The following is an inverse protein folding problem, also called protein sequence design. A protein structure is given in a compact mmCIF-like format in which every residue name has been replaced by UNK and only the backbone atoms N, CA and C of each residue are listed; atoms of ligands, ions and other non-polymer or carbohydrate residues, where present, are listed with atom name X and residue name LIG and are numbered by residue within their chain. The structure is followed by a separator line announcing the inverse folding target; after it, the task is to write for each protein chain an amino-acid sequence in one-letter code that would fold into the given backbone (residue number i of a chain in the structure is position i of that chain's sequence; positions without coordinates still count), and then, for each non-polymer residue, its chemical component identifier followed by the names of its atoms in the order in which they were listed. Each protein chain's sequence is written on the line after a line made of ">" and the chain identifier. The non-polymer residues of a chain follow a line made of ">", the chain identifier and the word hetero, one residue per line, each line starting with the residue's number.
data_IF_811758519360
#
_entry.id   IF_811758519360
#
_cell.length_a   1.000
_cell.length_b   1.000
_cell.length_c   1.000
_cell.angle_alpha   90.00
_cell.angle_beta   90.00
_cell.angle_gamma   90.00
#
_symmetry.space_group_name_H-M   'P 1'
#
loop_
_entity.id
_entity.type
_entity.pdbx_description
1 polymer ?
#
# COMPACT_ATOMS: atom_id res chain seq x y z
N UNK A 1 -14.19 28.41 -3.13
CA UNK A 1 -12.76 29.34 -2.86
C UNK A 1 -12.09 28.05 -3.71
N UNK A 2 -11.41 28.13 -4.96
CA UNK A 2 -10.92 27.09 -5.64
C UNK A 2 -9.66 27.03 -5.08
N UNK A 3 -8.80 26.16 -4.65
CA UNK A 3 -7.41 26.02 -4.03
C UNK A 3 -6.86 25.83 -5.43
N UNK A 4 -5.88 27.18 -5.41
CA UNK A 4 -4.77 27.59 -6.44
C UNK A 4 -3.94 26.12 -6.36
N UNK A 5 -4.18 25.10 -6.14
CA UNK A 5 -2.86 24.08 -5.84
C UNK A 5 -2.85 22.91 -6.97
N UNK A 6 -3.74 22.74 -7.90
CA UNK A 6 -4.42 22.21 -8.87
C UNK A 6 -2.96 22.07 -9.72
N UNK A 7 -2.14 22.84 -10.06
CA UNK A 7 -0.57 22.90 -10.93
C UNK A 7 0.23 22.04 -9.66
N UNK A 8 0.34 21.74 -9.13
CA UNK A 8 1.62 21.35 -7.84
C UNK A 8 1.56 19.91 -8.25
N UNK A 9 0.69 19.68 -8.03
CA UNK A 9 0.33 17.46 -7.98
C UNK A 9 -1.15 17.60 -8.79
N UNK A 10 -1.17 17.27 -10.45
CA UNK A 10 -1.98 17.22 -11.32
C UNK A 10 -2.36 15.80 -11.11
N UNK A 11 -4.09 15.41 -11.39
CA UNK A 11 -4.02 13.84 -11.16
C UNK A 11 -3.65 13.11 -12.49
N UNK A 12 -2.85 11.95 -12.56
CA UNK A 12 -1.91 11.50 -13.25
C UNK A 12 -2.75 10.23 -13.58
N UNK A 13 -3.23 10.31 -15.14
CA UNK A 13 -3.74 9.00 -15.85
C UNK A 13 -2.88 7.54 -16.14
N UNK A 14 -1.49 8.24 -15.92
CA UNK A 14 -0.27 7.39 -16.07
C UNK A 14 0.17 6.66 -14.23
N UNK A 15 -1.03 7.35 -13.24
CA UNK A 15 -0.31 6.51 -12.18
C UNK A 15 -0.67 5.48 -11.81
N UNK A 16 0.23 4.68 -11.28
CA UNK A 16 0.25 3.65 -11.01
C UNK A 16 -1.24 2.49 -10.38
N UNK A 17 -2.13 3.19 -9.54
CA UNK A 17 -3.45 2.56 -9.15
C UNK A 17 -4.65 2.81 -9.85
N UNK A 18 -4.35 4.14 -10.71
CA UNK A 18 -5.51 4.36 -11.97
C UNK A 18 -4.87 2.87 -12.54
N UNK A 19 -4.10 2.95 -13.48
CA UNK A 19 -3.73 2.06 -14.30
C UNK A 19 -3.74 0.52 -14.11
N UNK A 20 -3.69 0.22 -12.91
CA UNK A 20 -4.18 -1.45 -12.33
C UNK A 20 -5.45 -1.49 -11.48
N UNK A 21 -6.42 -0.46 -11.23
CA UNK A 21 -8.16 -0.26 -11.37
C UNK A 21 -8.19 -0.62 -12.77
N UNK A 22 -7.93 0.28 -13.88
CA UNK A 22 -8.63 0.03 -15.26
C UNK A 22 -8.49 -1.51 -15.98
N UNK A 23 -7.02 -2.14 -15.63
CA UNK A 23 -6.76 -3.48 -16.05
C UNK A 23 -7.26 -4.34 -15.56
N UNK A 24 -7.43 -4.40 -14.19
CA UNK A 24 -8.05 -5.38 -13.24
C UNK A 24 -9.88 -5.38 -13.51
N UNK A 25 -10.34 -4.18 -13.66
CA UNK A 25 -11.79 -3.50 -14.41
C UNK A 25 -12.16 -4.19 -15.60
N UNK A 26 -11.22 -3.88 -16.50
CA UNK A 26 -11.10 -4.91 -17.85
C UNK A 26 -11.14 -6.25 -17.95
N UNK A 27 -10.83 -7.12 -16.89
CA UNK A 27 -10.90 -8.35 -16.62
C UNK A 27 -12.80 -9.02 -16.68
N UNK A 28 -13.06 -8.12 -16.18
CA UNK A 28 -14.79 -8.52 -16.20
C UNK A 28 -15.77 -7.69 -16.43
N UNK A 29 -15.06 -6.49 -16.78
CA UNK A 29 -16.41 -5.13 -16.86
C UNK A 29 -15.50 -4.14 -18.51
N UNK A 30 -17.06 -3.64 -18.91
CA UNK A 30 -16.18 -2.48 -19.90
C UNK A 30 -16.27 -1.94 -19.03
N UNK A 31 -15.15 -1.15 -19.59
CA UNK A 31 -14.60 0.01 -18.54
C UNK A 31 -14.87 1.61 -19.35
N UNK A 32 -15.72 2.02 -19.48
CA UNK A 32 -16.30 3.39 -19.47
C UNK A 32 -15.60 4.94 -18.86
N UNK A 33 -14.90 5.61 -19.37
CA UNK A 33 -14.37 6.50 -18.96
C UNK A 33 -14.91 8.13 -18.70
N UNK A 34 -15.58 8.69 -18.03
CA UNK A 34 -15.72 10.10 -18.27
C UNK A 34 -14.76 10.82 -17.96
N UNK A 35 -14.50 11.83 -18.70
CA UNK A 35 -13.56 13.00 -18.89
C UNK A 35 -14.49 14.19 -18.57
N UNK A 36 -14.24 15.10 -17.44
CA UNK A 36 -13.87 16.57 -17.19
C UNK A 36 -13.68 17.61 -18.72
N UNK A 37 -13.77 18.47 -18.86
CA UNK A 37 -13.69 19.22 -20.07
C UNK A 37 -11.96 19.85 -20.30
N UNK A 38 -11.55 19.06 -18.92
CA UNK A 38 -10.08 19.17 -18.95
C UNK A 38 -9.15 17.76 -19.58
N UNK A 39 -10.29 16.88 -19.50
CA UNK A 39 -9.70 15.33 -20.19
C UNK A 39 -9.24 14.72 -18.89
N UNK A 40 -9.28 15.21 -17.53
CA UNK A 40 -8.74 14.42 -16.12
C UNK A 40 -10.47 13.35 -15.88
N UNK A 41 -10.47 12.10 -15.75
CA UNK A 41 -11.51 10.89 -15.14
C UNK A 41 -12.25 12.04 -14.04
N UNK A 42 -13.57 11.91 -14.59
CA UNK A 42 -14.92 12.28 -13.71
C UNK A 42 -15.41 11.30 -12.76
N UNK A 43 -15.83 9.83 -14.00
CA UNK A 43 -16.62 9.21 -13.41
C UNK A 43 -16.15 7.79 -14.28
N UNK A 44 -15.86 6.30 -13.90
CA UNK A 44 -15.93 5.19 -14.38
C UNK A 44 -16.84 4.52 -14.01
N UNK A 45 -17.75 4.16 -15.45
CA UNK A 45 -18.65 3.13 -15.17
C UNK A 45 -18.15 1.88 -15.64
N UNK A 46 -18.08 1.32 -14.69
CA UNK A 46 -18.11 -0.36 -14.72
C UNK A 46 -19.36 -1.51 -15.00
N UNK A 47 -19.65 -1.84 -16.57
CA UNK A 47 -20.43 -2.51 -16.88
C UNK A 47 -20.25 -4.19 -17.00
N UNK A 48 -20.90 -5.13 -16.05
CA UNK A 48 -20.39 -6.04 -16.07
C UNK A 48 -20.92 -6.99 -17.90
N UNK A 49 -20.22 -7.40 -18.17
CA UNK A 49 -20.31 -7.78 -19.83
C UNK A 49 -21.67 -9.18 -19.89
N UNK A 50 -21.65 -9.24 -19.04
CA UNK A 50 -22.93 -10.50 -18.67
C UNK A 50 -24.34 -10.78 -18.64
N UNK A 51 -24.16 -9.51 -17.52
CA UNK A 51 -25.59 -8.94 -16.93
C UNK A 51 -26.06 -7.86 -17.35
N UNK A 52 -25.18 -6.83 -18.00
CA UNK A 52 -25.35 -5.34 -17.98
C UNK A 52 -25.25 -4.45 -16.96
N UNK A 53 -25.26 -4.95 -15.50
CA UNK A 53 -25.19 -3.96 -14.57
C UNK A 53 -23.95 -3.23 -14.56
N UNK A 54 -24.27 -2.19 -14.15
CA UNK A 54 -23.17 -1.34 -14.48
C UNK A 54 -23.11 -0.58 -12.80
N UNK A 55 -21.33 -0.40 -12.11
CA UNK A 55 -21.11 0.20 -11.00
C UNK A 55 -20.33 1.42 -11.72
N UNK A 56 -20.93 2.76 -11.27
CA UNK A 56 -20.24 3.97 -11.61
C UNK A 56 -19.52 4.25 -10.25
N UNK A 57 -18.21 4.51 -10.58
CA UNK A 57 -17.17 5.30 -9.29
C UNK A 57 -17.04 6.99 -9.76
N UNK A 58 -17.49 7.79 -8.89
CA UNK A 58 -16.78 8.94 -8.94
C UNK A 58 -15.38 9.00 -8.54
N UNK A 59 -14.10 9.62 -9.87
CA UNK A 59 -13.05 10.19 -9.19
C UNK A 59 -13.09 11.33 -8.83
N UNK A 60 -13.05 11.04 -7.65
CA UNK A 60 -12.42 12.60 -7.13
C UNK A 60 -11.15 12.90 -7.20
N UNK A 61 -10.93 14.16 -8.20
CA UNK A 61 -9.40 14.68 -8.89
C UNK A 61 -9.11 15.73 -6.62
N UNK A 62 -8.91 15.25 -5.98
CA UNK A 62 -8.37 15.41 -4.75
C UNK A 62 -7.20 15.29 -5.02
N UNK A 63 -6.05 16.36 -4.36
CA UNK A 63 -4.87 16.27 -4.24
C UNK A 63 -4.34 14.97 -3.64
N UNK A 64 -3.85 14.24 -4.75
CA UNK A 64 -3.81 13.08 -4.66
C UNK A 64 -2.14 12.77 -3.42
N UNK A 65 -2.05 12.17 -1.72
CA UNK A 65 -1.31 11.88 -0.98
C UNK A 65 0.42 11.21 -1.78
N UNK A 66 0.86 12.12 -2.15
CA UNK A 66 2.28 11.21 -3.02
C UNK A 66 3.21 10.83 -2.20
N UNK A 67 2.42 10.09 -1.09
CA UNK A 67 3.51 9.43 -0.44
C UNK A 67 2.72 8.25 0.83
N UNK A 68 2.41 7.21 -0.05
CA UNK A 68 1.87 5.81 0.13
C UNK A 68 2.26 5.04 1.21
N UNK A 69 1.48 5.30 2.43
CA UNK A 69 2.15 4.46 3.53
C UNK A 69 1.69 3.21 3.64
N UNK A 70 2.29 2.26 5.01
CA UNK A 70 1.43 1.08 5.22
C UNK A 70 1.95 0.86 6.86
N UNK A 71 1.11 1.10 7.69
CA UNK A 71 1.64 0.39 9.41
C UNK A 71 1.92 -0.84 9.00
N UNK A 72 3.07 -1.00 9.33
CA UNK A 72 3.85 -2.42 9.93
C UNK A 72 3.42 -2.46 11.31
N UNK A 73 3.14 -4.10 11.77
CA UNK A 73 2.78 -4.43 13.10
C UNK A 73 3.49 -5.62 13.61
N UNK A 74 4.31 -5.75 14.51
CA UNK A 74 5.50 -6.53 14.69
C UNK A 74 4.30 -7.15 16.07
N UNK A 75 4.24 -8.50 15.82
CA UNK A 75 3.85 -9.42 16.89
C UNK A 75 4.63 -9.88 17.84
N UNK A 76 4.09 -10.33 18.85
CA UNK A 76 4.96 -10.83 20.08
C UNK A 76 5.94 -12.66 19.82
N UNK A 77 5.36 -13.19 18.28
CA UNK A 77 5.74 -14.42 18.29
C UNK A 77 6.70 -13.99 16.99
N UNK A 78 7.38 -12.97 16.80
CA UNK A 78 8.26 -12.12 15.59
C UNK A 78 7.37 -11.82 14.58
N UNK A 79 6.05 -12.21 14.22
CA UNK A 79 5.60 -12.24 12.60
C UNK A 79 5.92 -10.74 12.46
N UNK A 80 5.43 -10.52 11.18
CA UNK A 80 5.23 -9.04 10.55
C UNK A 80 3.89 -9.11 9.61
N UNK A 81 2.87 -8.24 9.84
CA UNK A 81 1.68 -8.09 9.06
C UNK A 81 1.59 -6.62 8.80
N UNK A 82 1.06 -6.00 7.80
CA UNK A 82 0.80 -5.04 6.96
C UNK A 82 -0.39 -4.32 6.80
N UNK A 83 -0.38 -3.23 6.69
CA UNK A 83 -2.33 -2.67 6.97
C UNK A 83 -1.86 -1.20 6.14
N UNK A 84 -2.76 -1.32 5.03
CA UNK A 84 -3.05 -0.21 3.98
C UNK A 84 -3.20 -0.53 2.89
N UNK A 85 -2.58 -0.08 1.65
CA UNK A 85 -1.88 1.45 1.84
C UNK A 85 -2.88 2.32 2.07
N UNK A 86 -2.05 3.44 3.19
CA UNK A 86 -3.22 5.16 3.29
C UNK A 86 -2.29 5.89 2.74
N UNK A 87 -3.07 7.00 2.88
CA UNK A 87 -2.50 8.42 2.65
C UNK A 87 -1.25 9.17 3.53
N UNK A 88 -0.05 8.91 3.46
CA UNK A 88 0.83 9.36 4.87
C UNK A 88 0.72 8.77 5.99
N UNK A 89 1.77 9.18 7.03
CA UNK A 89 2.20 8.36 7.76
C UNK A 89 1.29 8.80 9.32
N UNK A 90 0.98 9.92 9.05
CA UNK A 90 -0.28 10.54 10.37
C UNK A 90 -1.26 9.22 10.03
N UNK A 91 -2.18 9.07 8.85
CA UNK A 91 -3.22 8.34 8.57
C UNK A 91 -2.69 7.00 9.11
N UNK A 92 -1.46 6.11 8.73
CA UNK A 92 -1.31 5.07 9.11
C UNK A 92 -1.32 4.74 10.46
N UNK A 93 -0.14 5.94 11.19
CA UNK A 93 -0.43 5.87 12.76
C UNK A 93 -2.06 6.18 13.50
N UNK A 94 -2.84 6.88 13.21
CA UNK A 94 -4.18 6.50 13.48
C UNK A 94 -4.97 5.46 13.71
N UNK A 95 -4.75 4.33 13.03
CA UNK A 95 -4.86 3.28 12.89
C UNK A 95 -4.03 2.15 14.02
N UNK A 96 -3.18 2.81 14.79
CA UNK A 96 -2.36 2.05 15.18
C UNK A 96 -3.13 1.53 16.68
N UNK A 97 -3.59 2.42 17.20
CA UNK A 97 -4.77 2.00 18.51
C UNK A 97 -5.74 1.01 18.59
N UNK A 98 -6.53 1.01 17.00
CA UNK A 98 -7.24 0.37 17.02
C UNK A 98 -6.93 -1.16 16.86
N UNK A 99 -5.50 -1.04 16.17
CA UNK A 99 -4.86 -2.24 15.88
C UNK A 99 -4.47 -3.12 16.96
N UNK A 100 -3.92 -2.43 18.14
CA UNK A 100 -3.32 -2.72 19.03
C UNK A 100 -4.33 -3.33 20.16
N UNK A 101 -5.68 -2.34 20.01
CA UNK A 101 -6.77 -3.00 21.14
C UNK A 101 -7.54 -4.29 20.31
N UNK A 102 -7.70 -4.25 19.04
CA UNK A 102 -7.73 -5.49 18.72
C UNK A 102 -7.39 -6.99 18.41
N UNK A 103 -5.68 -6.51 18.54
CA UNK A 103 -5.09 -7.64 18.64
C UNK A 103 -4.09 -7.82 19.74
N UNK A 104 -4.37 -8.36 20.66
CA UNK A 104 -2.98 -8.28 21.48
C UNK A 104 -2.12 -9.13 21.71
N UNK A 105 -1.73 -9.72 20.29
CA UNK A 105 -0.16 -9.57 20.32
C UNK A 105 0.62 -9.14 19.71
N UNK A 106 -0.03 -8.22 19.42
CA UNK A 106 0.83 -6.99 18.69
C UNK A 106 1.84 -6.18 19.67
N UNK A 107 3.16 -6.45 19.74
CA UNK A 107 4.16 -5.45 20.37
C UNK A 107 4.95 -4.27 19.87
N UNK A 108 4.60 -3.76 18.36
CA UNK A 108 5.13 -2.35 18.51
C UNK A 108 4.53 -2.22 16.65
N UNK A 109 3.93 -1.42 16.61
CA UNK A 109 3.77 -0.39 15.38
C UNK A 109 4.44 0.11 14.79
N UNK A 110 4.52 0.22 13.28
CA UNK A 110 5.35 1.10 12.78
C UNK A 110 5.14 1.99 11.12
N UNK A 111 4.93 3.19 11.34
CA UNK A 111 3.99 3.55 9.84
C UNK A 111 5.46 3.88 8.68
N UNK A 112 5.78 3.25 7.85
CA UNK A 112 6.40 2.64 6.96
C UNK A 112 6.19 3.10 4.86
N UNK A 113 6.63 4.21 4.56
CA UNK A 113 6.96 4.71 3.20
C UNK A 113 6.88 3.77 2.44
N UNK A 114 5.67 3.05 1.45
CA UNK A 114 6.00 2.14 0.80
C UNK A 114 6.61 2.30 -0.89
N UNK A 115 7.64 1.93 -0.91
CA UNK A 115 8.53 2.03 -1.95
C UNK A 115 7.81 0.95 -3.08
N UNK A 116 7.92 1.95 -4.43
CA UNK A 116 7.33 1.88 -5.47
C UNK A 116 8.58 0.58 -6.69
N UNK A 117 7.91 -0.54 -6.64
CA UNK A 117 8.57 -2.01 -6.99
C UNK A 117 9.10 -1.38 -8.82
N UNK A 118 8.99 -0.55 -9.40
CA UNK A 118 9.46 -0.22 -10.50
C UNK A 118 10.99 0.52 -10.67
N UNK A 119 11.20 0.90 -9.46
CA UNK A 119 12.27 1.63 -9.10
C UNK A 119 13.96 0.78 -8.36
N UNK A 120 14.96 0.66 -9.38
CA UNK A 120 15.91 -0.14 -9.19
C UNK A 120 16.45 -0.51 -7.56
N UNK A 121 16.41 0.97 -6.95
CA UNK A 121 17.10 0.97 -5.80
C UNK A 121 15.87 1.84 -4.65
N UNK A 122 15.87 0.87 -3.63
CA UNK A 122 15.36 1.63 -2.16
C UNK A 122 15.94 2.80 -1.72
N UNK A 123 15.42 3.64 -1.82
CA UNK A 123 15.64 5.44 -1.35
C UNK A 123 16.23 5.28 0.30
N UNK A 124 16.95 6.33 0.49
CA UNK A 124 17.36 6.26 2.01
C UNK A 124 16.27 6.81 2.79
N UNK A 125 15.34 7.60 2.40
CA UNK A 125 14.44 7.79 3.38
C UNK A 125 13.44 7.07 3.20
N UNK A 126 12.85 5.51 2.70
CA UNK A 126 12.03 4.91 2.54
C UNK A 126 12.68 3.82 4.22
N UNK A 127 13.68 3.68 4.52
CA UNK A 127 14.34 3.50 5.37
C UNK A 127 13.70 4.09 6.90
N UNK A 128 13.12 2.67 8.00
CA UNK A 128 12.72 3.36 9.04
C UNK A 128 13.62 2.27 10.08
N UNK A 129 14.10 3.10 11.12
CA UNK A 129 14.57 2.07 12.35
C UNK A 129 13.49 1.65 13.23
N UNK A 130 14.46 0.05 13.34
CA UNK A 130 13.86 -0.83 14.61
C UNK A 130 14.36 -0.99 15.72
N UNK A 131 13.29 -0.85 16.95
CA UNK A 131 14.15 -1.29 18.30
C UNK A 131 14.61 -2.19 17.46
N UNK A 132 16.27 -2.25 18.62
CA UNK A 132 17.24 -3.28 17.86
C UNK A 132 16.68 -4.41 18.34
N UNK A 133 16.19 -5.04 20.00
CA UNK A 133 15.61 -5.59 19.93
C UNK A 133 14.59 -6.69 19.10
N UNK A 134 13.61 -5.80 18.49
CA UNK A 134 12.76 -6.12 17.41
C UNK A 134 13.51 -6.90 16.07
N UNK A 135 13.86 -6.23 15.72
CA UNK A 135 14.95 -6.64 14.61
C UNK A 135 15.49 -8.07 14.50
N UNK A 136 16.33 -8.54 15.50
CA UNK A 136 16.46 -9.74 16.10
C UNK A 136 14.80 -10.71 16.05
N UNK A 137 14.39 -10.29 16.38
CA UNK A 137 13.29 -11.26 16.45
C UNK A 137 12.04 -11.57 15.38
N UNK A 138 12.30 -10.83 14.41
CA UNK A 138 11.40 -10.89 13.50
C UNK A 138 11.46 -12.20 12.53
N UNK A 139 10.39 -12.97 12.20
CA UNK A 139 10.64 -14.22 11.50
C UNK A 139 9.71 -14.02 10.56
N UNK A 140 10.41 -14.64 9.13
CA UNK A 140 9.35 -14.75 8.15
C UNK A 140 8.57 -16.19 8.01
N UNK A 141 7.44 -15.51 7.77
CA UNK A 141 5.96 -16.16 8.05
C UNK A 141 5.82 -16.00 6.81
N UNK A 142 5.72 -16.24 5.66
CA UNK A 142 5.05 -15.33 4.14
C UNK A 142 3.81 -16.31 3.83
N UNK A 143 2.61 -15.30 3.19
CA UNK A 143 1.36 -15.86 3.20
C UNK A 143 1.41 -16.65 1.87
N UNK A 144 0.35 -17.51 1.97
CA UNK A 144 0.34 -18.28 1.22
C UNK A 144 -0.78 -18.19 -0.26
N UNK A 145 -1.76 -17.27 0.62
CA UNK A 145 -2.51 -16.44 -1.14
C UNK A 145 -2.93 -15.24 -0.34
N UNK A 146 -3.29 -14.21 -1.46
CA UNK A 146 -3.73 -12.98 -1.34
C UNK A 146 -2.53 -11.73 -1.27
N UNK A 147 -3.38 -10.63 -1.13
CA UNK A 147 -2.95 -9.55 -1.18
C UNK A 147 -1.21 -9.30 -0.15
N UNK A 148 -0.13 -8.91 -0.65
CA UNK A 148 1.36 -8.90 0.20
C UNK A 148 1.87 -7.61 0.06
N UNK A 149 2.88 -7.46 0.82
CA UNK A 149 4.04 -6.63 0.92
C UNK A 149 5.37 -7.41 0.82
N UNK A 150 6.61 -6.63 0.13
CA UNK A 150 7.97 -6.80 0.25
C UNK A 150 8.35 -6.53 1.31
N UNK A 151 8.70 -6.89 2.51
CA UNK A 151 9.58 -5.95 3.90
C UNK A 151 10.87 -6.34 3.61
N UNK A 152 11.87 -5.44 3.50
CA UNK A 152 13.20 -5.49 3.68
C UNK A 152 14.15 -5.00 5.40
N UNK A 153 14.53 -6.18 5.55
CA UNK A 153 14.97 -6.02 7.06
C UNK A 153 17.05 -5.76 6.73
N UNK A 154 17.54 -5.15 6.95
CA UNK A 154 18.49 -4.59 7.71
C UNK A 154 19.21 -4.49 9.22
N UNK A 155 19.56 -6.26 8.99
CA UNK A 155 19.48 -6.67 10.73
C UNK A 155 21.40 -5.66 11.10
N UNK A 156 21.70 -5.51 10.46
CA UNK A 156 23.29 -4.68 10.89
C UNK A 156 22.53 -3.20 11.14
N UNK A 157 21.97 -2.61 10.48
CA UNK A 157 21.26 -1.61 10.74
C UNK A 157 20.01 -1.45 11.29
N UNK A 158 19.62 -2.11 11.93
CA UNK A 158 18.43 -2.45 12.47
C UNK A 158 17.44 -1.56 11.70
N UNK A 159 16.91 -1.50 10.42
CA UNK A 159 16.30 -0.73 10.21
C UNK A 159 15.36 -1.53 8.90
N UNK A 160 14.15 -1.39 8.76
CA UNK A 160 13.28 -2.11 7.60
C UNK A 160 12.96 -1.05 6.29
N UNK A 161 12.08 -1.62 5.54
CA UNK A 161 11.51 -0.87 4.25
C UNK A 161 10.27 -1.51 3.71
N UNK A 162 10.05 -1.03 3.11
CA UNK A 162 8.62 -1.41 3.08
C UNK A 162 8.16 -1.75 1.56
N UNK A 163 7.70 -2.46 0.28
CA UNK A 163 7.91 -2.13 -0.94
C UNK A 163 6.43 -2.91 -1.53
N UNK A 164 5.51 -2.43 -2.51
CA UNK A 164 4.40 -2.60 -3.16
C UNK A 164 3.40 -2.21 -3.45
N UNK A 165 2.29 -2.23 -3.30
CA UNK A 165 1.45 -3.85 -2.76
C UNK A 165 1.70 -4.59 -4.12
N UNK A 166 1.75 -6.00 -3.82
CA UNK A 166 1.70 -7.07 -4.76
C UNK A 166 -0.04 -7.94 -4.75
N UNK A 167 -0.44 -8.11 -5.31
CA UNK A 167 -1.70 -9.32 -5.40
C UNK A 167 -1.20 -10.42 -5.63
N UNK A 168 -0.26 -11.74 -5.63
CA UNK A 168 0.38 -12.57 -4.82
C UNK A 168 1.65 -12.41 -4.29
N UNK A 169 1.93 -13.79 -3.34
CA UNK A 169 2.78 -14.01 -3.16
C UNK A 169 4.02 -14.22 -4.31
N UNK A 170 3.48 -14.94 -5.45
CA UNK A 170 4.11 -14.91 -6.68
C UNK A 170 4.70 -14.20 -7.08
N UNK A 171 4.30 -12.35 -7.46
CA UNK A 171 4.47 -11.30 -7.52
C UNK A 171 5.27 -10.66 -7.13
N UNK A 172 4.82 -10.47 -6.27
CA UNK A 172 6.03 -10.12 -4.94
C UNK A 172 7.32 -11.18 -4.67
N UNK A 173 7.09 -12.36 -4.84
CA UNK A 173 9.20 -13.05 -4.62
C UNK A 173 10.05 -12.89 -6.02
N UNK A 174 9.03 -12.17 -7.49
CA UNK A 174 9.76 -11.59 -8.00
C UNK A 174 10.36 -10.69 -8.20
N UNK A 175 9.72 -9.72 -7.32
CA UNK A 175 10.22 -8.65 -6.71
C UNK A 175 11.48 -8.36 -5.65
N UNK A 176 12.83 -8.53 -5.97
CA UNK A 176 13.91 -8.50 -5.55
C UNK A 176 14.65 -7.29 -5.59
N UNK A 177 14.43 -6.21 -4.61
CA UNK A 177 15.26 -4.66 -4.82
C UNK A 177 16.18 -4.95 -3.63
N UNK A 178 17.45 -4.35 -3.73
CA UNK A 178 18.72 -4.04 -3.20
C UNK A 178 19.70 -5.48 -3.29
N UNK A 179 21.07 -5.39 -2.20
CA UNK A 179 22.09 -6.42 -2.04
C UNK A 179 21.67 -7.36 -1.14
N UNK A 180 22.46 -8.73 -1.72
CA UNK A 180 22.09 -9.92 -1.05
C UNK A 180 22.16 -9.48 0.74
N UNK A 181 22.75 -8.62 1.24
CA UNK A 181 22.93 -8.67 2.71
C UNK A 181 21.62 -8.13 3.46
N UNK A 182 20.71 -7.49 2.38
CA UNK A 182 19.71 -7.64 3.18
C UNK A 182 18.15 -8.87 3.10
N UNK A 183 17.45 -8.94 4.64
CA UNK A 183 16.68 -10.43 4.17
C UNK A 183 14.85 -9.84 3.58
N UNK A 184 14.60 -10.72 2.99
CA UNK A 184 13.15 -10.21 2.47
C UNK A 184 12.28 -11.29 3.24
N UNK A 185 11.37 -10.57 3.24
CA UNK A 185 9.71 -11.24 4.20
C UNK A 185 9.38 -10.99 2.80
N UNK A 186 7.85 -11.95 2.96
CA UNK A 186 6.75 -11.66 2.58
C UNK A 186 5.56 -11.01 3.73
N UNK A 187 5.29 -10.52 3.19
CA UNK A 187 4.22 -9.95 4.89
C UNK A 187 2.54 -9.74 4.25
N UNK A 188 1.57 -10.43 4.69
CA UNK A 188 0.34 -10.05 4.17
C UNK A 188 -0.41 -8.91 4.72
N UNK A 189 -0.53 -8.17 3.36
CA UNK A 189 -0.98 -6.55 3.71
C UNK A 189 -2.64 -7.02 3.49
N UNK A 190 -3.25 -6.11 5.03
CA UNK A 190 -4.74 -5.84 5.14
C UNK A 190 -5.11 -4.99 5.18
N UNK A 191 -6.37 -4.86 4.47
CA UNK A 191 -7.03 -3.27 4.31
C UNK A 191 -7.34 -2.67 5.27
N UNK A 192 -7.16 -1.32 5.46
CA UNK A 192 -7.81 -0.34 6.87
C UNK A 192 -8.81 -0.26 7.08
N UNK A 193 -10.17 -1.25 7.30
CA UNK A 193 -11.68 -0.74 7.00
C UNK A 193 -11.55 0.67 8.20
N UNK A 194 -11.62 1.65 7.67
CA UNK A 194 -11.93 2.76 8.52
C UNK A 194 -13.84 3.03 9.32
N UNK A 195 -13.96 1.68 10.09
CA UNK A 195 -14.91 1.58 10.65
C UNK A 195 -15.16 3.47 11.23
N UNK A 196 -15.72 4.23 10.33
CA UNK A 196 -16.13 5.78 11.19
C UNK A 196 -17.19 5.38 12.05
N UNK A 197 -16.90 4.89 13.52
CA UNK A 197 -17.98 4.88 14.47
C UNK A 197 -17.03 5.54 15.79
N UNK A 198 -17.19 7.20 15.40
CA UNK A 198 -17.59 8.11 16.22
C UNK A 198 -17.70 9.46 15.43
#
# INVERSE_FOLDING_TARGET
>A
MRDSNDDKYPFDTDNRAWQRLLALASEHFEVLTWAREDGRPAILSLVHVSSGDTISLTVLDSLEVSDPHVLLAVHTDGRLTAHGTVAGPATALEYAPDLVLTDGMITATVAVPVHNPTDANIAPDAWRHLPDDLADRLLDAPPETGACMVVLLDRAGHRLAAGGSFLSPASASAWKPGDDAVEWFLVPLYPIVADRHR
#
